data_IF_815437349491
#
_entry.id   IF_815437349491
#
_cell.length_a   1.000
_cell.length_b   1.000
_cell.length_c   1.000
_cell.angle_alpha   90.00
_cell.angle_beta   90.00
_cell.angle_gamma   90.00
#
_symmetry.space_group_name_H-M   'P 1'
#
loop_
_entity.id
_entity.type
_entity.pdbx_description
1 polymer ?
#
# COMPACT_ATOMS: atom_id res chain seq x y z
N UNK A 1 -15.19 4.02 -25.54
CA UNK A 1 -13.64 4.10 -25.40
C UNK A 1 -13.01 3.23 -23.87
N UNK A 2 -13.24 4.37 -23.03
CA UNK A 2 -12.74 3.97 -21.61
C UNK A 2 -13.18 2.74 -21.05
N UNK A 3 -14.64 2.23 -20.64
CA UNK A 3 -15.60 1.61 -20.27
C UNK A 3 -14.95 0.02 -20.84
N UNK A 4 -14.83 -0.05 -21.95
CA UNK A 4 -14.73 -1.19 -22.69
C UNK A 4 -12.77 -1.51 -22.27
N UNK A 5 -11.91 -0.51 -22.38
CA UNK A 5 -10.49 -0.78 -21.50
C UNK A 5 -10.98 -1.28 -20.05
N UNK A 6 -11.54 -0.33 -19.53
CA UNK A 6 -11.60 -0.87 -17.82
C UNK A 6 -12.14 -2.46 -17.83
N UNK A 7 -13.46 -2.70 -18.86
CA UNK A 7 -13.75 -3.91 -18.46
C UNK A 7 -12.61 -4.66 -18.71
N UNK A 8 -11.62 -4.42 -19.59
CA UNK A 8 -10.39 -5.69 -20.11
C UNK A 8 -9.30 -5.64 -18.83
N UNK A 9 -9.43 -4.69 -17.91
CA UNK A 9 -8.40 -4.71 -17.32
C UNK A 9 -8.64 -5.56 -16.15
N UNK A 10 -10.05 -5.35 -15.90
CA UNK A 10 -11.16 -6.30 -14.56
C UNK A 10 -11.11 -7.76 -15.15
N UNK A 11 -11.56 -8.12 -16.31
CA UNK A 11 -11.50 -9.06 -16.77
C UNK A 11 -9.94 -10.00 -16.78
N UNK A 12 -8.96 -9.53 -17.06
CA UNK A 12 -7.48 -9.57 -16.98
C UNK A 12 -6.93 -9.89 -15.43
N UNK A 13 -7.48 -9.07 -14.75
CA UNK A 13 -7.51 -9.01 -13.16
C UNK A 13 -8.09 -10.54 -12.54
N UNK A 14 -9.63 -11.03 -13.25
CA UNK A 14 -10.77 -11.85 -12.30
C UNK A 14 -9.88 -13.17 -12.86
N UNK A 15 -9.26 -12.87 -14.38
CA UNK A 15 -8.88 -14.41 -14.81
C UNK A 15 -7.61 -15.00 -14.44
N UNK A 16 -6.85 -14.00 -14.13
CA UNK A 16 -5.80 -14.16 -13.70
C UNK A 16 -5.44 -14.75 -11.99
N UNK A 17 -7.14 -14.87 -11.65
CA UNK A 17 -6.97 -15.07 -10.00
C UNK A 17 -6.25 -13.94 -8.91
N UNK A 18 -5.47 -13.10 -9.67
CA UNK A 18 -4.62 -12.23 -9.39
C UNK A 18 -5.55 -11.07 -7.94
N UNK A 19 -6.56 -10.44 -7.91
CA UNK A 19 -7.56 -9.88 -7.46
C UNK A 19 -7.75 -10.63 -6.39
N UNK A 20 -8.60 -12.10 -6.56
CA UNK A 20 -9.03 -12.88 -5.63
C UNK A 20 -8.28 -13.41 -4.74
N UNK A 21 -6.76 -13.68 -5.09
CA UNK A 21 -6.10 -13.78 -4.26
C UNK A 21 -5.26 -12.20 -3.62
N UNK A 22 -5.61 -11.37 -3.89
CA UNK A 22 -5.14 -10.06 -3.01
C UNK A 22 -6.31 -9.72 -2.10
N UNK A 23 -7.27 -10.44 -2.39
CA UNK A 23 -8.46 -9.83 -1.56
C UNK A 23 -8.56 -10.95 0.01
N UNK A 24 -7.75 -12.79 -0.80
CA UNK A 24 -7.71 -13.61 0.58
C UNK A 24 -5.95 -13.13 1.19
N UNK A 25 -5.26 -12.78 0.74
CA UNK A 25 -4.57 -12.43 1.42
C UNK A 25 -4.11 -11.63 2.19
N UNK A 26 -5.09 -10.26 2.05
CA UNK A 26 -5.69 -9.14 2.70
C UNK A 26 -6.47 -9.62 3.83
N UNK A 27 -7.45 -9.86 3.48
CA UNK A 27 -8.42 -10.60 4.77
C UNK A 27 -7.99 -11.43 5.40
N UNK A 28 -6.90 -12.11 5.34
CA UNK A 28 -6.17 -12.81 6.25
C UNK A 28 -5.07 -11.95 6.93
N UNK A 29 -4.72 -11.30 6.69
CA UNK A 29 -3.50 -9.89 7.30
C UNK A 29 -4.69 -9.26 8.37
N UNK A 30 -5.73 -9.14 7.83
CA UNK A 30 -6.79 -8.12 8.64
C UNK A 30 -7.24 -9.27 9.64
N UNK A 31 -7.82 -10.39 9.60
CA UNK A 31 -7.64 -11.33 10.57
C UNK A 31 -6.85 -11.53 11.89
N UNK A 32 -5.73 -11.65 11.36
CA UNK A 32 -4.35 -12.32 11.70
C UNK A 32 -4.08 -11.71 12.75
N UNK A 33 -4.08 -10.29 12.29
CA UNK A 33 -3.76 -8.87 13.28
C UNK A 33 -4.15 -8.79 14.95
N UNK A 34 -5.41 -8.90 15.01
CA UNK A 34 -5.94 -8.75 16.55
C UNK A 34 -5.52 -10.45 16.97
N UNK A 35 -5.69 -11.66 16.14
CA UNK A 35 -5.32 -12.27 16.92
C UNK A 35 -3.89 -13.44 17.15
N UNK A 36 -2.59 -12.48 16.39
CA UNK A 36 -1.29 -12.23 17.01
C UNK A 36 -1.32 -11.75 18.15
N UNK A 37 -1.99 -10.38 18.25
CA UNK A 37 -1.91 -9.65 19.09
C UNK A 37 -2.44 -10.37 20.64
N UNK A 38 -3.55 -11.00 20.53
CA UNK A 38 -4.14 -11.62 21.45
C UNK A 38 -3.00 -12.85 21.75
N UNK A 39 -2.31 -13.48 21.27
CA UNK A 39 -1.87 -14.73 21.50
C UNK A 39 -0.65 -14.44 22.20
N UNK A 40 0.29 -13.40 21.65
CA UNK A 40 1.60 -13.14 21.86
C UNK A 40 2.10 -13.16 22.82
N UNK A 41 1.09 -12.87 24.38
CA UNK A 41 1.92 -12.78 25.58
C UNK A 41 1.67 -14.32 25.85
N UNK A 42 1.09 -14.98 25.70
CA UNK A 42 1.14 -16.84 25.73
C UNK A 42 1.94 -17.24 24.98
N UNK A 43 2.26 -16.54 23.96
CA UNK A 43 3.29 -17.53 22.47
C UNK A 43 4.68 -17.19 23.89
N UNK A 44 4.83 -15.82 24.09
CA UNK A 44 6.02 -15.79 24.67
C UNK A 44 6.03 -16.51 26.14
N UNK A 45 4.71 -16.42 27.37
CA UNK A 45 4.96 -16.94 28.34
C UNK A 45 5.16 -18.74 28.41
N UNK A 46 5.20 -19.22 27.35
CA UNK A 46 5.24 -20.43 26.90
C UNK A 46 7.05 -20.64 26.76
N UNK A 47 7.42 -19.61 26.03
CA UNK A 47 8.66 -19.80 25.54
C UNK A 47 9.97 -19.28 26.34
N UNK A 48 9.40 -18.51 27.51
CA UNK A 48 10.38 -17.95 28.52
C UNK A 48 10.62 -19.00 29.59
N UNK A 49 11.55 -18.96 30.28
CA UNK A 49 12.55 -19.76 30.97
C UNK A 49 12.01 -19.88 32.41
N UNK A 50 12.13 -20.52 33.02
CA UNK A 50 11.37 -20.36 34.61
C UNK A 50 12.04 -19.05 35.08
N UNK A 51 13.69 -18.76 34.92
CA UNK A 51 14.22 -17.46 35.69
C UNK A 51 13.56 -15.74 34.96
N UNK A 52 12.49 -16.09 33.95
CA UNK A 52 11.95 -15.22 33.56
C UNK A 52 10.50 -15.19 33.85
N UNK A 53 9.63 -15.73 34.70
CA UNK A 53 8.42 -16.15 34.74
C UNK A 53 8.10 -14.86 35.68
N UNK A 54 8.99 -14.60 36.84
CA UNK A 54 8.75 -13.09 37.64
C UNK A 54 8.42 -11.87 36.57
N UNK A 55 8.71 -12.13 35.54
CA UNK A 55 8.17 -10.80 34.57
C UNK A 55 6.70 -10.86 34.17
N UNK A 56 6.11 -9.80 34.59
CA UNK A 56 4.67 -9.98 34.10
C UNK A 56 4.17 -9.18 32.78
N UNK A 57 4.28 -9.87 31.68
CA UNK A 57 4.47 -9.99 30.47
C UNK A 57 2.40 -8.37 30.30
N UNK A 58 3.10 -7.36 29.59
CA UNK A 58 1.72 -6.42 29.14
C UNK A 58 0.79 -7.79 28.63
N UNK A 59 -0.30 -6.70 29.74
CA UNK A 59 -1.56 -7.34 28.86
C UNK A 59 -1.59 -6.38 27.08
N UNK A 60 -2.44 -7.57 26.28
CA UNK A 60 -2.57 -6.93 24.70
C UNK A 60 -3.69 -5.92 24.95
N UNK A 61 -3.46 -5.04 24.09
CA UNK A 61 -4.09 -3.76 23.78
C UNK A 61 -4.91 -3.72 22.25
N UNK A 62 -5.64 -3.03 21.84
CA UNK A 62 -6.41 -2.28 21.04
C UNK A 62 -5.25 -2.12 19.83
N UNK A 63 -4.32 -1.25 20.61
CA UNK A 63 -2.82 -0.80 19.74
C UNK A 63 -2.11 -1.61 19.39
N UNK A 64 -1.95 -3.12 20.07
CA UNK A 64 -1.38 -4.19 19.49
C UNK A 64 -1.73 -4.88 18.35
N UNK A 65 -2.83 -5.07 18.38
CA UNK A 65 -3.51 -4.92 17.23
C UNK A 65 -3.50 -4.34 16.12
N UNK A 66 -3.71 -3.31 15.95
CA UNK A 66 -3.62 -2.36 14.56
C UNK A 66 -1.89 -2.20 14.57
N UNK A 67 -0.66 -2.08 16.00
CA UNK A 67 0.61 -2.51 15.59
C UNK A 67 0.68 -3.42 14.37
N UNK A 68 -0.01 -4.56 14.61
CA UNK A 68 0.27 -5.72 13.55
C UNK A 68 -0.36 -5.35 12.23
N UNK A 69 -1.22 -4.94 11.98
CA UNK A 69 -2.03 -4.52 11.13
C UNK A 69 -1.29 -3.82 10.30
N UNK A 70 -0.95 -2.43 10.91
CA UNK A 70 0.06 -1.37 10.17
C UNK A 70 1.31 -1.89 9.93
N UNK A 71 2.27 -2.93 10.59
CA UNK A 71 3.42 -3.73 10.41
C UNK A 71 2.95 -4.56 8.93
N UNK A 72 2.34 -5.19 9.44
CA UNK A 72 2.20 -6.43 8.33
C UNK A 72 1.52 -5.55 6.78
N UNK A 73 0.46 -5.16 6.92
CA UNK A 73 0.20 -4.31 5.78
C UNK A 73 0.87 -3.25 4.87
N UNK A 74 1.82 -2.31 6.12
CA UNK A 74 2.79 -1.50 5.23
C UNK A 74 3.78 -1.85 4.49
N UNK A 75 4.41 -2.96 5.35
CA UNK A 75 5.18 -4.41 4.72
C UNK A 75 4.64 -4.97 3.78
N UNK A 76 4.32 -6.38 3.95
CA UNK A 76 3.92 -7.37 3.14
C UNK A 76 2.62 -6.94 2.42
N UNK A 77 1.59 -6.29 2.75
CA UNK A 77 0.64 -6.35 1.91
C UNK A 77 0.81 -5.00 0.93
N UNK A 78 1.46 -3.60 1.24
CA UNK A 78 2.28 -3.40 -0.23
C UNK A 78 2.95 -4.07 -1.09
N UNK A 79 3.85 -4.93 -1.02
CA UNK A 79 4.79 -5.55 -1.60
C UNK A 79 4.00 -6.58 -2.46
N UNK A 80 3.07 -7.12 -1.75
CA UNK A 80 2.20 -8.50 -2.41
C UNK A 80 1.38 -7.75 -3.87
N UNK A 81 0.76 -6.52 -3.39
CA UNK A 81 0.04 -5.49 -4.30
C UNK A 81 1.13 -4.87 -5.80
N UNK A 82 2.35 -4.61 -4.95
CA UNK A 82 3.39 -4.02 -6.42
C UNK A 82 3.77 -5.86 -6.87
N UNK A 83 3.75 -6.76 -6.71
CA UNK A 83 4.10 -7.83 -7.11
C UNK A 83 3.06 -8.72 -8.40
N UNK A 84 1.89 -8.25 -7.62
CA UNK A 84 0.72 -8.71 -8.50
C UNK A 84 0.07 -7.73 -9.57
N UNK A 85 0.23 -6.58 -9.13
CA UNK A 85 -0.22 -5.47 -10.08
C UNK A 85 0.90 -4.29 -10.89
N UNK A 86 1.77 -4.44 -9.97
CA UNK A 86 2.79 -3.53 -10.81
C UNK A 86 3.60 -3.67 -11.99
N UNK A 87 3.45 -4.80 -12.50
CA UNK A 87 3.16 -5.48 -14.24
C UNK A 87 2.34 -4.77 -14.85
N UNK A 88 1.19 -4.23 -14.36
CA UNK A 88 -0.15 -3.78 -15.47
C UNK A 88 0.44 -2.94 -16.95
N UNK A 89 0.87 -2.22 -16.67
CA UNK A 89 1.84 -1.22 -17.68
C UNK A 89 2.95 -2.15 -18.27
N UNK A 90 4.10 -2.63 -17.82
CA UNK A 90 5.01 -3.18 -18.48
C UNK A 90 4.87 -4.82 -19.27
N UNK A 91 3.87 -5.71 -19.16
CA UNK A 91 3.21 -6.61 -19.69
C UNK A 91 2.95 -6.24 -20.84
N UNK A 92 2.47 -5.00 -20.87
CA UNK A 92 1.54 -3.99 -22.51
C UNK A 92 3.45 -4.16 -23.54
N UNK A 93 3.98 -3.62 -22.59
CA UNK A 93 4.95 -3.47 -23.15
C UNK A 93 6.09 -4.25 -24.26
N UNK A 94 5.79 -5.32 -23.01
CA UNK A 94 6.62 -6.50 -23.50
C UNK A 94 6.14 -7.38 -24.44
N UNK A 95 4.40 -7.28 -24.24
CA UNK A 95 3.82 -8.34 -25.41
C UNK A 95 3.60 -7.07 -27.35
N UNK A 96 4.52 -6.02 -27.11
CA UNK A 96 3.74 -5.32 -28.56
C UNK A 96 1.86 -4.78 -27.97
N UNK A 97 1.69 -5.16 -27.24
CA UNK A 97 -0.53 -5.41 -27.49
C UNK A 97 -0.59 -3.66 -27.37
N UNK A 98 -0.01 -3.07 -26.50
CA UNK A 98 -0.13 -1.58 -26.73
C UNK A 98 -0.39 -1.03 -28.32
N UNK A 99 0.24 -1.47 -29.20
CA UNK A 99 0.03 -1.15 -30.61
C UNK A 99 -1.24 -1.44 -30.83
N UNK A 100 -1.74 -2.45 -30.68
CA UNK A 100 -2.95 -3.18 -31.06
C UNK A 100 -4.23 -2.19 -30.51
N UNK A 101 -3.64 -1.83 -29.15
CA UNK A 101 -4.42 -0.78 -28.91
C UNK A 101 -4.95 0.79 -29.54
N UNK A 102 -3.38 1.39 -29.54
CA UNK A 102 -3.42 2.53 -30.41
C UNK A 102 -4.34 2.36 -31.93
N UNK A 103 -3.95 1.40 -32.69
CA UNK A 103 -3.87 1.39 -33.87
C UNK A 103 -5.50 1.43 -33.87
N UNK A 104 -6.28 0.76 -33.09
CA UNK A 104 -7.76 1.10 -32.72
C UNK A 104 -8.71 2.50 -32.45
N UNK A 105 -7.61 3.39 -32.70
CA UNK A 105 -8.47 5.01 -32.05
C UNK A 105 -8.07 5.21 -30.87
N UNK A 106 -7.92 3.86 -29.48
CA UNK A 106 -7.20 4.87 -28.49
C UNK A 106 -6.84 5.81 -27.90
N UNK A 107 -7.20 6.64 -27.41
CA UNK A 107 -5.93 7.74 -26.59
C UNK A 107 -5.19 7.51 -25.43
N UNK A 108 -3.73 7.68 -25.97
CA UNK A 108 -2.74 7.25 -25.25
C UNK A 108 -2.60 7.64 -23.92
N UNK A 109 -3.87 8.80 -23.59
CA UNK A 109 -4.34 9.03 -21.86
C UNK A 109 -4.98 8.18 -21.57
N UNK A 110 -6.15 7.84 -22.37
CA UNK A 110 -7.17 6.61 -21.51
C UNK A 110 -6.24 5.48 -21.03
N UNK A 111 -5.53 5.05 -21.63
CA UNK A 111 -4.76 4.33 -21.33
C UNK A 111 -4.13 3.86 -19.94
N UNK A 112 -3.76 5.36 -19.52
CA UNK A 112 -2.81 5.71 -18.15
C UNK A 112 -4.27 6.25 -17.41
N UNK A 113 -4.98 6.72 -17.38
CA UNK A 113 -6.51 7.06 -16.81
C UNK A 113 -7.18 5.67 -16.19
N UNK A 114 -7.42 4.68 -17.06
CA UNK A 114 -7.78 3.61 -16.94
C UNK A 114 -6.84 2.70 -15.98
N UNK A 115 -5.93 2.21 -16.11
CA UNK A 115 -4.91 1.37 -15.26
C UNK A 115 -4.88 2.02 -13.80
N UNK A 116 -4.45 3.79 -13.84
CA UNK A 116 -4.87 4.08 -12.54
C UNK A 116 -5.61 4.00 -11.81
N UNK A 117 -6.77 4.28 -12.88
CA UNK A 117 -8.53 4.10 -11.63
C UNK A 117 -8.25 2.42 -11.56
N UNK A 118 -8.37 1.82 -12.17
CA UNK A 118 -8.24 0.33 -11.96
C UNK A 118 -7.71 0.15 -10.62
N UNK A 119 -6.05 -0.35 -10.55
CA UNK A 119 -5.25 0.32 -9.67
C UNK A 119 -6.03 0.41 -7.76
N UNK A 120 -6.07 2.03 -8.43
CA UNK A 120 -6.53 2.61 -6.94
C UNK A 120 -7.94 2.02 -6.67
N UNK A 121 -8.54 1.24 -7.24
CA UNK A 121 -9.94 0.98 -7.16
C UNK A 121 -9.55 -0.56 -6.20
N UNK A 122 -8.72 -1.23 -6.88
CA UNK A 122 -8.19 -2.71 -6.23
C UNK A 122 -7.85 -2.61 -5.11
N UNK A 123 -6.73 -1.76 -4.91
CA UNK A 123 -6.25 -0.75 -3.24
C UNK A 123 -7.05 -1.10 -2.56
N UNK A 124 -8.03 0.06 -2.75
CA UNK A 124 -9.23 0.74 -2.34
C UNK A 124 -9.94 -0.07 -1.47
N UNK A 125 -10.29 -1.35 -2.09
CA UNK A 125 -11.19 -2.24 -1.94
C UNK A 125 -10.60 -3.56 -1.22
N UNK A 126 -9.59 -3.65 -1.53
CA UNK A 126 -8.36 -4.87 -0.62
C UNK A 126 -7.70 -4.25 0.68
N UNK A 127 -7.53 -2.65 0.89
CA UNK A 127 -7.12 -2.55 1.86
C UNK A 127 -8.53 -1.75 2.80
N UNK A 128 -9.42 -1.73 2.23
CA UNK A 128 -11.14 -1.80 2.96
C UNK A 128 -11.27 -2.67 3.51
N UNK A 129 -11.51 -4.16 3.08
CA UNK A 129 -11.96 -5.13 3.75
C UNK A 129 -10.41 -5.76 4.88
N UNK A 130 -9.34 -5.63 4.52
CA UNK A 130 -8.22 -5.96 5.92
C UNK A 130 -8.47 -4.70 7.37
N UNK A 131 -8.51 -3.19 6.95
CA UNK A 131 -8.93 -2.69 7.49
C UNK A 131 -10.19 -2.92 8.52
N UNK A 132 -11.54 -3.27 7.79
CA UNK A 132 -12.71 -3.29 8.57
C UNK A 132 -12.99 -4.94 9.44
N UNK A 133 -11.79 -6.03 8.64
CA UNK A 133 -11.98 -7.23 9.62
C UNK A 133 -11.01 -7.06 11.00
N UNK A 134 -9.64 -6.10 10.80
CA UNK A 134 -8.85 -5.77 11.84
C UNK A 134 -9.64 -5.01 12.70
N UNK A 135 -10.16 -3.86 12.19
CA UNK A 135 -11.49 -2.79 13.21
C UNK A 135 -12.38 -3.62 13.84
N UNK A 136 -12.99 -4.79 12.79
CA UNK A 136 -14.34 -5.53 13.67
C UNK A 136 -13.87 -6.53 15.02
N UNK A 137 -12.63 -7.21 14.61
CA UNK A 137 -11.93 -7.78 15.59
C UNK A 137 -11.49 -7.17 17.15
N UNK A 138 -10.62 -5.83 16.71
CA UNK A 138 -10.26 -5.37 17.83
C UNK A 138 -11.40 -4.74 18.93
N UNK A 139 -12.33 -4.55 18.18
CA UNK A 139 -13.74 -3.62 19.25
C UNK A 139 -14.04 -4.75 19.75
N UNK A 140 -13.95 -6.05 18.87
CA UNK A 140 -14.70 -7.40 19.73
C UNK A 140 -14.07 -8.13 21.40
N UNK A 141 -12.44 -7.39 20.95
CA UNK A 141 -11.79 -8.06 22.16
C UNK A 141 -11.41 -6.79 23.52
N UNK A 142 -11.42 -5.96 22.30
CA UNK A 142 -10.95 -4.62 23.61
C UNK A 142 -11.83 -3.67 23.56
N UNK A 143 -12.05 -3.18 24.35
CA UNK A 143 -12.46 -1.38 24.53
C UNK A 143 -11.79 -0.25 24.61
N UNK A 144 -10.32 -0.05 24.24
CA UNK A 144 -9.89 0.86 24.08
C UNK A 144 -10.49 1.82 22.75
N UNK A 145 -10.42 2.94 23.43
CA UNK A 145 -10.25 4.16 21.97
C UNK A 145 -9.27 4.10 21.35
N UNK A 146 -10.08 4.68 19.88
CA UNK A 146 -9.10 4.24 18.74
C UNK A 146 -9.02 5.96 18.47
N UNK A 147 -8.62 6.88 19.08
CA UNK A 147 -8.40 8.31 18.75
C UNK A 147 -9.11 8.83 17.26
N UNK A 148 -7.79 8.95 16.77
CA UNK A 148 -7.28 9.60 15.00
C UNK A 148 -7.72 8.04 14.48
N UNK A 149 -8.35 7.24 14.41
CA UNK A 149 -8.39 5.83 13.72
C UNK A 149 -8.61 6.21 11.65
N UNK A 150 -9.80 7.82 12.07
CA UNK A 150 -9.39 7.88 10.27
C UNK A 150 -8.46 8.25 9.57
N UNK A 151 -7.45 9.13 10.55
CA UNK A 151 -6.70 10.04 9.92
C UNK A 151 -5.51 8.66 9.86
N UNK A 152 -5.36 7.34 11.00
CA UNK A 152 -4.37 6.20 10.79
C UNK A 152 -4.84 5.69 9.72
N UNK A 153 -5.73 5.41 9.46
CA UNK A 153 -6.32 4.61 7.65
C UNK A 153 -5.78 5.32 6.83
N UNK A 154 -6.23 6.62 6.50
CA UNK A 154 -6.53 7.54 5.72
C UNK A 154 -4.29 7.22 5.39
N UNK A 155 -3.49 7.85 6.08
CA UNK A 155 -2.28 7.83 5.95
C UNK A 155 -1.42 6.49 5.17
N UNK A 156 -2.19 5.13 5.67
CA UNK A 156 -1.56 4.31 4.93
C UNK A 156 -2.39 3.52 3.77
N UNK A 157 -4.10 4.27 3.44
CA UNK A 157 -4.40 4.05 2.14
C UNK A 157 -3.64 5.34 1.12
N UNK A 158 -3.47 6.37 1.59
CA UNK A 158 -2.79 7.55 0.65
C UNK A 158 -1.44 6.83 0.36
N UNK A 159 -0.45 6.39 1.12
CA UNK A 159 1.25 5.82 1.25
C UNK A 159 0.91 4.77 -0.07
N UNK A 160 -0.25 3.96 -0.42
CA UNK A 160 -0.75 3.10 -1.41
C UNK A 160 -1.04 4.12 -2.46
N UNK A 161 -1.67 4.64 -3.05
CA UNK A 161 -2.04 6.01 -4.00
C UNK A 161 -0.64 6.32 -4.50
N UNK A 162 0.12 6.97 -3.65
CA UNK A 162 1.51 7.29 -3.59
C UNK A 162 2.53 6.16 -4.97
N UNK A 163 2.21 5.20 -3.93
CA UNK A 163 3.27 3.92 -4.91
C UNK A 163 2.66 2.86 -6.00
N UNK A 164 1.02 3.57 -6.29
CA UNK A 164 0.38 3.32 -7.50
C UNK A 164 1.39 3.93 -8.35
N UNK A 165 1.07 5.78 -8.01
CA UNK A 165 1.74 6.57 -9.27
C UNK A 165 3.07 6.66 -9.28
N UNK A 166 3.62 5.85 -8.94
CA UNK A 166 5.08 5.61 -8.47
C UNK A 166 6.14 4.51 -9.83
N UNK A 167 4.89 3.21 -9.35
CA UNK A 167 4.84 2.28 -10.25
C UNK A 167 4.57 2.32 -11.42
N UNK A 168 3.17 2.99 -11.90
CA UNK A 168 3.15 4.04 -13.14
C UNK A 168 4.09 4.62 -13.82
N UNK A 169 4.82 5.59 -12.75
CA UNK A 169 5.88 6.21 -13.50
C UNK A 169 7.15 5.80 -14.05
N UNK A 170 7.44 4.82 -13.10
CA UNK A 170 8.69 3.73 -13.11
C UNK A 170 8.65 3.02 -14.55
N UNK A 171 7.11 2.46 -14.63
CA UNK A 171 7.03 1.62 -15.83
C UNK A 171 7.34 2.04 -17.05
N UNK A 172 6.92 3.56 -16.89
CA UNK A 172 6.90 4.67 -18.45
C UNK A 172 8.35 4.86 -18.38
N UNK A 173 9.53 4.64 -17.39
CA UNK A 173 10.63 4.98 -17.96
C UNK A 173 11.14 3.80 -18.08
N UNK A 174 11.00 2.60 -17.39
CA UNK A 174 12.12 1.68 -17.63
C UNK A 174 11.39 0.27 -18.41
N UNK A 175 10.31 0.65 -18.86
CA UNK A 175 9.34 -0.86 -19.75
C UNK A 175 9.85 -2.15 -19.69
N UNK A 176 10.38 -2.57 -18.03
CA UNK A 176 10.86 -3.51 -17.62
C UNK A 176 10.18 -4.03 -16.44
N UNK A 177 9.29 -5.35 -15.94
CA UNK A 177 8.76 -5.27 -14.54
C UNK A 177 10.12 -5.42 -13.64
N UNK A 178 10.75 -5.89 -14.08
CA UNK A 178 11.99 -6.08 -12.97
C UNK A 178 12.74 -5.00 -12.34
N UNK A 179 12.67 -4.40 -13.23
CA UNK A 179 13.75 -2.65 -13.40
C UNK A 179 12.68 -1.76 -12.45
N UNK A 180 11.63 -1.89 -12.56
CA UNK A 180 10.62 -1.41 -11.89
C UNK A 180 10.31 -1.48 -10.78
N UNK A 181 10.04 -3.09 -10.49
CA UNK A 181 9.89 -3.41 -8.99
C UNK A 181 11.59 -3.06 -8.20
N UNK A 182 12.64 -3.29 -8.67
CA UNK A 182 13.85 -2.70 -8.20
C UNK A 182 13.95 -1.38 -8.33
N UNK A 183 13.61 -0.61 -8.83
CA UNK A 183 13.79 0.84 -8.63
C UNK A 183 12.57 1.63 -7.45
N UNK A 184 11.01 0.30 -7.54
CA UNK A 184 10.73 0.71 -6.23
C UNK A 184 10.73 0.43 -5.01
N UNK A 185 11.90 -1.03 -4.70
CA UNK A 185 12.00 -1.19 -3.47
C UNK A 185 13.41 -0.30 -3.23
N UNK A 186 14.63 0.26 -4.11
CA UNK A 186 15.47 0.78 -3.49
C UNK A 186 14.62 2.01 -2.97
N UNK A 187 13.90 2.45 -3.75
CA UNK A 187 13.23 4.18 -2.89
C UNK A 187 12.60 4.22 -1.76
N UNK A 188 11.71 2.64 -1.37
CA UNK A 188 11.37 2.42 -0.75
C UNK A 188 12.44 2.20 0.53
N UNK A 189 14.17 1.63 0.42
CA UNK A 189 14.87 1.63 1.40
C UNK A 189 15.98 2.47 1.58
N UNK A 190 15.70 3.77 0.52
CA UNK A 190 16.15 4.94 0.18
C UNK A 190 15.43 5.80 1.36
N UNK A 191 14.40 5.57 1.67
CA UNK A 191 13.26 6.08 2.43
C UNK A 191 13.55 5.84 3.68
N UNK A 192 13.80 4.82 3.83
CA UNK A 192 13.97 4.25 5.05
C UNK A 192 15.25 4.41 6.19
N UNK A 193 16.42 4.76 4.77
CA UNK A 193 17.66 5.42 5.54
C UNK A 193 18.02 6.76 5.62
N UNK A 194 17.26 7.30 4.78
CA UNK A 194 17.03 8.99 4.91
C UNK A 194 16.57 9.47 6.26
N UNK A 195 15.00 8.66 6.62
CA UNK A 195 14.38 8.27 7.56
C UNK A 195 15.24 8.73 9.29
N UNK A 196 16.83 7.98 9.52
CA UNK A 196 17.31 8.22 10.68
C UNK A 196 17.61 9.47 10.88
N UNK A 197 17.27 10.35 9.62
CA UNK A 197 17.92 12.42 10.35
C UNK A 197 16.28 12.61 10.92
N UNK A 198 15.98 12.92 12.06
CA UNK A 198 14.91 13.66 12.32
C UNK A 198 14.33 14.51 11.43
N UNK A 199 15.10 15.90 10.88
CA UNK A 199 14.57 16.98 10.08
C UNK A 199 14.57 16.36 8.64
N UNK A 200 14.93 15.19 8.12
CA UNK A 200 14.79 15.03 6.52
C UNK A 200 13.45 13.66 7.06
N UNK A 201 13.34 13.07 8.19
CA UNK A 201 11.90 12.07 8.24
C UNK A 201 11.03 12.74 8.01
N UNK A 202 10.72 13.79 8.53
CA UNK A 202 9.27 14.93 8.26
C UNK A 202 9.10 15.08 7.24
N UNK A 203 10.01 15.26 5.99
CA UNK A 203 9.52 15.36 4.72
C UNK A 203 9.25 13.80 4.11
N UNK A 204 9.24 12.90 4.70
CA UNK A 204 9.72 11.83 3.42
C UNK A 204 8.20 10.77 3.83
N UNK A 205 7.67 10.60 2.58
CA UNK A 205 6.83 10.02 2.01
C UNK A 205 6.49 9.32 3.25
N UNK A 206 7.04 8.18 3.49
CA UNK A 206 7.26 6.77 4.60
C UNK A 206 7.00 7.48 6.14
N UNK A 207 7.00 9.05 6.46
CA UNK A 207 6.58 9.33 7.55
C UNK A 207 5.53 9.08 7.83
N UNK A 208 4.25 9.69 6.95
CA UNK A 208 3.31 9.07 7.46
C UNK A 208 2.77 7.56 7.81
N UNK A 209 3.36 6.76 7.39
CA UNK A 209 3.34 5.75 7.84
C UNK A 209 3.60 5.10 8.92
N UNK A 210 4.57 5.92 9.45
CA UNK A 210 5.41 5.41 10.92
C UNK A 210 4.75 5.77 12.26
N UNK A 211 3.91 6.70 12.36
CA UNK A 211 3.13 7.33 13.09
C UNK A 211 1.59 6.66 13.35
N UNK A 212 1.25 5.33 12.36
CA UNK A 212 -0.07 4.86 12.87
C UNK A 212 -0.27 4.98 13.84
N UNK A 213 0.22 3.58 14.91
CA UNK A 213 0.02 3.29 16.05
C UNK A 213 -0.73 5.14 17.25
N UNK A 214 0.85 5.49 17.23
CA UNK A 214 1.16 6.57 17.64
C UNK A 214 -0.61 7.58 17.80
N UNK A 215 -1.10 7.94 16.34
CA UNK A 215 -2.38 8.67 15.95
C UNK A 215 -3.86 8.07 16.89
N UNK A 216 -3.57 6.41 16.84
CA UNK A 216 -4.75 5.81 17.51
C UNK A 216 -4.55 5.80 18.91
N UNK A 217 -3.84 6.02 19.43
CA UNK A 217 -3.02 6.41 21.02
C UNK A 217 -3.38 7.68 21.50
N UNK A 218 -3.59 8.56 20.18
CA UNK A 218 -3.23 9.78 20.67
C UNK A 218 -2.57 10.67 21.37
N UNK A 219 -1.06 9.94 21.39
CA UNK A 219 0.32 10.49 21.19
C UNK A 219 1.10 11.05 20.46
N UNK A 220 0.28 11.22 19.19
CA UNK A 220 0.54 11.83 18.00
C UNK A 220 -0.44 12.25 17.62
N UNK A 221 -0.25 13.58 16.74
CA UNK A 221 -1.34 14.33 16.33
C UNK A 221 -1.67 14.25 14.57
N UNK A 222 -2.62 14.34 14.07
CA UNK A 222 -2.31 14.27 12.63
C UNK A 222 -1.69 15.30 11.81
N UNK A 223 -2.12 16.47 12.52
CA UNK A 223 -1.46 17.79 11.86
C UNK A 223 -0.23 18.07 12.03
N UNK A 224 0.37 17.50 12.63
CA UNK A 224 2.08 17.13 12.72
C UNK A 224 2.01 16.80 11.53
N UNK A 225 1.69 16.03 10.56
CA UNK A 225 2.02 14.86 8.98
C UNK A 225 1.97 15.96 8.22
N UNK A 226 2.01 17.17 8.03
CA UNK A 226 1.27 18.33 6.78
C UNK A 226 2.56 18.45 5.80
N UNK A 227 3.71 17.89 6.27
CA UNK A 227 4.65 18.16 5.43
C UNK A 227 5.39 17.17 4.73
N UNK A 228 4.96 16.20 5.14
CA UNK A 228 5.31 14.66 4.77
C UNK A 228 3.95 14.39 3.96
N UNK A 229 2.45 14.61 4.00
CA UNK A 229 1.40 14.42 3.53
C UNK A 229 1.37 15.74 2.18
N UNK A 230 2.14 16.53 2.22
CA UNK A 230 2.20 17.56 1.46
C UNK A 230 3.34 17.14 0.33
N UNK A 231 4.50 16.86 0.49
CA UNK A 231 5.28 15.97 -0.33
C UNK A 231 4.64 15.01 -0.89
N UNK A 232 4.49 13.91 -0.45
CA UNK A 232 3.36 13.16 -0.75
C UNK A 232 2.25 13.25 -1.88
N UNK A 233 1.58 14.20 -1.93
CA UNK A 233 0.42 14.37 -2.45
C UNK A 233 1.21 15.44 -4.06
N UNK A 234 2.41 16.51 -3.07
CA UNK A 234 2.78 17.01 -4.68
C UNK A 234 3.62 16.20 -5.79
N UNK A 235 4.08 14.63 -4.71
CA UNK A 235 5.48 13.73 -5.95
C UNK A 235 4.23 12.92 -5.68
N UNK A 236 3.05 12.48 -5.71
CA UNK A 236 2.16 11.39 -6.52
C UNK A 236 2.02 12.67 -7.58
N UNK A 237 0.84 13.69 -7.67
CA UNK A 237 0.13 14.41 -8.69
C UNK A 237 1.58 14.81 -9.98
N UNK A 238 3.34 14.78 -9.49
CA UNK A 238 3.70 14.98 -10.43
C UNK A 238 4.72 14.08 -11.14
N UNK A 239 4.37 12.71 -10.28
CA UNK A 239 4.61 11.02 -11.09
C UNK A 239 3.48 11.08 -12.12
N UNK A 240 2.43 11.02 -11.29
CA UNK A 240 0.97 10.55 -12.42
C UNK A 240 1.09 12.11 -13.33
N UNK A 241 1.25 13.15 -13.55
CA UNK A 241 1.27 13.82 -14.58
C UNK A 241 2.40 13.63 -15.71
N UNK A 242 3.73 13.27 -15.13
CA UNK A 242 5.02 12.86 -16.03
C UNK A 242 4.82 11.31 -16.79
N UNK A 243 4.07 10.91 -15.79
CA UNK A 243 3.41 9.50 -16.51
C UNK A 243 2.71 9.74 -17.87
N UNK A 244 1.77 10.72 -17.86
CA UNK A 244 0.62 10.94 -19.35
C UNK A 244 2.01 11.58 -20.18
N UNK A 245 2.46 12.59 -19.39
CA UNK A 245 3.63 13.26 -20.49
C UNK A 245 4.23 12.11 -21.18
N UNK A 246 5.32 11.56 -20.49
CA UNK A 246 6.07 10.61 -20.96
C UNK A 246 5.61 9.75 -22.06
N UNK A 247 3.99 9.07 -21.25
CA UNK A 247 3.25 7.70 -22.41
C UNK A 247 2.97 8.22 -23.41
N UNK A 248 2.44 9.89 -24.01
CA UNK A 248 1.99 10.25 -25.09
C UNK A 248 2.94 10.18 -25.67
N UNK A 249 4.70 11.10 -25.49
CA UNK A 249 5.56 11.13 -26.48
C UNK A 249 6.49 9.57 -26.74
N UNK A 250 5.62 8.63 -25.81
CA UNK A 250 6.73 7.38 -26.18
C UNK A 250 6.04 6.95 -27.78
N UNK A 251 7.93 6.37 -28.42
CA UNK A 251 7.17 5.91 -29.62
C UNK A 251 6.85 4.46 -29.12
N UNK A 252 5.75 3.67 -29.96
CA UNK A 252 5.65 2.18 -29.63
C UNK A 252 5.96 1.74 -30.88
N UNK A 253 7.22 1.03 -31.26
CA UNK A 253 7.55 0.58 -31.94
C UNK A 253 7.26 -1.07 -31.64
#
# INVERSE_FOLDING_TARGET
MFNAMFKKEWTQAWKSFKFVALLIVFAILGIMSPLVALLTPEILGSVLEEEMRGFTLPEPTAYDSFAQFYSNLNQLGLLIFIILFGSVLTVEFSRGTLINLLTKGLSRSIVIHTKALFLLIVWTVAYAIAATLTYFYTIFYWDEPLNQLFGALFTSWFFGVFLISLILFASVLFKNFIVVLSAVLVILFAFMLLAIHPDIAEWLPNYIISHNVALLEGSFDFDTLYRALGVTLVATIVMYVLTIIRFKKMEVS
#
